data_IF_935549346155
#
_entry.id   IF_935549346155
#
_cell.length_a   1.000
_cell.length_b   1.000
_cell.length_c   1.000
_cell.angle_alpha   90.00
_cell.angle_beta   90.00
_cell.angle_gamma   90.00
#
_symmetry.space_group_name_H-M   'P 1'
#
loop_
_entity.id
_entity.type
_entity.pdbx_description
1 polymer ?
#
# COMPACT_ATOMS: atom_id res chain seq x y z
N UNK A 1 -42.26 -36.67 22.61
CA UNK A 1 -43.06 -36.21 21.63
C UNK A 1 -42.14 -34.32 21.61
N UNK A 2 -41.15 -33.94 21.07
CA UNK A 2 -41.19 -32.74 21.08
C UNK A 2 -40.30 -31.99 20.34
N UNK A 3 -41.05 -31.84 19.32
CA UNK A 3 -40.70 -30.97 17.49
C UNK A 3 -39.80 -29.99 17.77
N UNK A 4 -38.56 -30.10 17.52
CA UNK A 4 -37.46 -28.93 17.23
C UNK A 4 -37.55 -28.81 15.90
N UNK A 5 -37.87 -27.27 15.91
CA UNK A 5 -37.80 -26.39 14.24
C UNK A 5 -36.84 -26.04 13.84
N UNK A 6 -36.29 -26.62 12.73
CA UNK A 6 -34.37 -26.13 12.14
C UNK A 6 -35.33 -24.98 11.28
N UNK A 7 -34.53 -23.90 11.66
CA UNK A 7 -34.86 -22.90 11.05
C UNK A 7 -33.61 -22.15 10.07
N UNK A 8 -34.14 -22.81 8.59
CA UNK A 8 -32.81 -22.52 7.70
C UNK A 8 -32.87 -21.13 7.27
N UNK A 9 -31.12 -20.28 8.01
CA UNK A 9 -30.98 -18.89 7.72
C UNK A 9 -30.08 -19.57 6.24
N UNK A 10 -30.22 -18.31 5.24
CA UNK A 10 -30.03 -18.60 4.23
C UNK A 10 -28.39 -18.07 4.08
N UNK A 11 -28.02 -19.07 3.02
CA UNK A 11 -26.01 -19.12 2.75
C UNK A 11 -26.04 -17.80 1.88
N UNK A 12 -25.39 -16.64 2.36
CA UNK A 12 -24.76 -15.57 2.15
C UNK A 12 -23.46 -15.85 1.84
N UNK A 13 -23.33 -16.91 0.24
CA UNK A 13 -21.88 -16.38 0.08
C UNK A 13 -20.86 -15.27 0.08
N UNK A 14 -19.87 -15.04 0.47
CA UNK A 14 -19.13 -13.84 0.74
C UNK A 14 -18.83 -13.74 -0.96
N UNK A 15 -18.59 -12.18 -1.52
CA UNK A 15 -17.98 -11.91 -2.50
C UNK A 15 -16.64 -12.11 -2.63
N UNK A 16 -16.20 -11.80 -3.87
CA UNK A 16 -14.26 -12.33 -3.87
C UNK A 16 -14.03 -11.08 -3.46
N UNK A 17 -13.13 -10.99 -2.65
CA UNK A 17 -12.09 -9.99 -2.08
C UNK A 17 -11.38 -9.62 -4.12
N UNK A 18 -11.44 -8.29 -4.16
CA UNK A 18 -10.59 -8.01 -5.80
C UNK A 18 -9.30 -8.12 -4.92
N UNK A 19 -8.85 -8.79 -5.83
CA UNK A 19 -6.57 -8.43 -6.05
C UNK A 19 -6.45 -7.13 -6.02
N UNK A 20 -5.45 -6.63 -5.54
CA UNK A 20 -5.24 -5.81 -5.63
C UNK A 20 -4.66 -5.05 -7.40
N UNK A 21 -5.12 -3.40 -7.60
CA UNK A 21 -4.93 -3.27 -8.58
C UNK A 21 -4.14 -2.93 -9.57
N UNK A 22 -3.74 -3.16 -10.70
CA UNK A 22 -2.21 -2.87 -11.37
C UNK A 22 -2.10 -1.18 -11.69
N UNK A 23 -1.02 -0.66 -11.00
CA UNK A 23 -0.44 0.74 -11.06
C UNK A 23 -0.16 0.56 -12.42
N UNK A 24 -0.68 1.95 -13.52
CA UNK A 24 0.08 1.35 -14.96
C UNK A 24 1.78 3.01 -14.94
N UNK A 25 2.14 2.34 -14.41
CA UNK A 25 3.42 2.93 -15.05
C UNK A 25 4.43 2.06 -15.21
N UNK A 26 4.40 1.18 -16.13
CA UNK A 26 5.07 0.24 -16.85
C UNK A 26 4.93 1.16 -18.20
N UNK A 27 5.96 1.53 -18.92
CA UNK A 27 6.37 1.71 -20.14
C UNK A 27 5.53 0.78 -21.00
N UNK A 28 5.08 1.55 -21.81
CA UNK A 28 4.83 0.66 -23.16
C UNK A 28 5.39 -0.34 -23.64
N UNK A 29 5.70 -1.54 -23.70
CA UNK A 29 5.86 -2.54 -24.51
C UNK A 29 5.24 -2.41 -25.94
N UNK A 30 5.95 -2.41 -27.00
CA UNK A 30 5.48 -2.59 -28.52
C UNK A 30 5.05 -3.72 -29.15
N UNK A 31 4.07 -3.90 -28.98
CA UNK A 31 2.89 -4.72 -29.99
C UNK A 31 3.00 -4.38 -30.93
N UNK A 32 3.29 -5.19 -32.50
CA UNK A 32 2.70 -4.29 -33.96
C UNK A 32 1.30 -5.33 -34.21
N UNK A 33 0.43 -4.74 -34.63
CA UNK A 33 -0.36 -5.07 -34.99
C UNK A 33 -0.68 -6.08 -36.29
N UNK A 34 -1.38 -6.88 -36.59
CA UNK A 34 -1.67 -7.99 -37.49
C UNK A 34 -2.92 -7.93 -38.07
N UNK A 35 -2.94 -7.41 -39.64
CA UNK A 35 -4.27 -7.63 -40.46
C UNK A 35 -5.77 -7.77 -39.86
N UNK A 36 -6.38 -7.21 -40.07
CA UNK A 36 -7.14 -6.98 -41.03
C UNK A 36 -8.66 -8.45 -41.38
N UNK A 37 -9.61 -7.97 -41.04
CA UNK A 37 -10.76 -8.31 -42.51
C UNK A 37 -12.02 -7.77 -42.34
N UNK A 38 -12.91 -6.93 -43.06
CA UNK A 38 -14.06 -7.16 -44.19
C UNK A 38 -15.20 -7.52 -43.19
N UNK A 39 -15.84 -6.19 -43.34
CA UNK A 39 -17.77 -6.02 -43.14
C UNK A 39 -18.24 -6.43 -44.13
N UNK A 40 -19.62 -6.91 -44.49
CA UNK A 40 -20.28 -5.81 -45.27
C UNK A 40 -21.38 -5.45 -44.84
N UNK A 41 -21.75 -4.33 -44.70
CA UNK A 41 -22.96 -2.96 -45.73
C UNK A 41 -24.64 -3.49 -45.43
N UNK A 42 -25.24 -2.54 -44.81
CA UNK A 42 -26.60 -2.59 -45.18
C UNK A 42 -26.79 -0.97 -45.21
N UNK A 43 -27.98 -0.57 -45.90
CA UNK A 43 -27.92 1.45 -46.15
C UNK A 43 -29.23 1.54 -45.33
N UNK A 44 -29.29 3.01 -45.29
CA UNK A 44 -29.42 3.60 -43.94
C UNK A 44 -31.04 3.90 -44.10
N UNK A 45 -31.60 3.85 -42.92
CA UNK A 45 -32.97 4.52 -42.36
C UNK A 45 -33.08 6.04 -41.82
N UNK A 46 -33.70 7.09 -42.28
CA UNK A 46 -33.33 8.56 -41.93
C UNK A 46 -34.29 8.65 -40.31
N UNK A 47 -33.01 8.69 -39.12
CA UNK A 47 -33.91 8.84 -37.72
C UNK A 47 -33.61 10.44 -37.85
N UNK A 48 -34.27 11.43 -37.21
CA UNK A 48 -34.70 12.62 -37.08
C UNK A 48 -33.67 13.17 -35.65
N UNK A 49 -32.72 13.84 -35.91
CA UNK A 49 -31.85 13.93 -34.78
C UNK A 49 -32.71 15.14 -33.94
N UNK A 50 -33.07 14.82 -32.71
CA UNK A 50 -33.63 15.39 -31.81
C UNK A 50 -32.49 15.47 -31.07
N UNK A 51 -32.23 17.07 -30.85
CA UNK A 51 -30.81 17.48 -30.51
C UNK A 51 -31.47 17.43 -28.67
N UNK A 52 -31.46 16.71 -28.27
CA UNK A 52 -31.15 16.84 -26.36
C UNK A 52 -30.31 17.71 -26.34
N UNK A 53 -30.67 18.64 -25.40
CA UNK A 53 -29.50 18.98 -24.37
C UNK A 53 -28.88 18.37 -23.71
N UNK A 54 -27.45 18.47 -23.68
CA UNK A 54 -26.36 17.85 -22.68
C UNK A 54 -27.01 17.81 -21.54
N UNK A 55 -27.20 16.66 -20.88
CA UNK A 55 -27.25 16.55 -19.53
C UNK A 55 -26.18 16.96 -18.59
N UNK A 56 -26.47 18.20 -17.51
CA UNK A 56 -25.40 18.57 -16.94
C UNK A 56 -24.86 17.20 -16.44
N UNK A 57 -23.01 17.72 -16.98
CA UNK A 57 -21.82 17.10 -16.26
C UNK A 57 -21.94 16.88 -14.86
N UNK A 58 -22.30 15.24 -14.40
CA UNK A 58 -21.91 15.02 -13.13
C UNK A 58 -20.91 15.69 -12.56
N UNK A 59 -21.13 16.66 -10.62
CA UNK A 59 -19.77 16.79 -10.83
C UNK A 59 -18.83 16.23 -10.23
N UNK A 60 -17.38 16.92 -10.77
CA UNK A 60 -16.79 16.31 -10.48
C UNK A 60 -16.32 15.82 -9.65
N UNK A 61 -15.76 14.21 -9.33
CA UNK A 61 -15.05 13.85 -8.24
C UNK A 61 -14.75 14.45 -6.84
N UNK A 62 -15.38 15.41 -6.41
CA UNK A 62 -14.67 16.05 -5.25
C UNK A 62 -13.45 15.45 -5.06
N UNK A 63 -11.87 15.67 -5.50
CA UNK A 63 -10.99 15.70 -4.46
C UNK A 63 -10.89 15.49 -3.11
N UNK A 64 -10.46 14.69 -2.24
CA UNK A 64 -9.88 14.61 -0.93
C UNK A 64 -9.56 15.97 -0.43
N UNK A 65 -10.02 17.02 0.91
CA UNK A 65 -9.50 18.03 1.51
C UNK A 65 -7.72 17.74 1.14
N UNK A 66 -7.65 18.81 0.88
CA UNK A 66 -6.15 19.25 1.68
C UNK A 66 -5.54 18.37 2.35
N UNK A 67 -4.40 18.19 2.61
CA UNK A 67 -4.04 17.17 3.45
C UNK A 67 -3.39 18.48 5.05
N UNK A 68 -3.30 19.77 4.32
CA UNK A 68 -3.41 20.83 5.48
C UNK A 68 -4.73 21.02 6.46
N UNK A 69 -5.92 20.41 6.16
CA UNK A 69 -6.83 20.27 6.98
C UNK A 69 -7.20 19.08 7.85
N UNK A 70 -6.19 18.53 7.59
CA UNK A 70 -6.01 17.41 8.35
C UNK A 70 -5.71 17.39 9.71
N UNK A 71 -6.55 16.84 10.84
CA UNK A 71 -6.38 16.95 12.30
C UNK A 71 -4.89 15.70 12.37
N UNK A 72 -4.20 16.49 12.95
CA UNK A 72 -3.00 15.58 13.69
C UNK A 72 -3.11 15.10 14.59
N UNK A 73 -2.65 13.67 14.72
CA UNK A 73 -2.79 12.88 16.30
C UNK A 73 -1.34 12.38 16.53
N UNK A 74 -1.22 11.89 17.40
CA UNK A 74 0.22 11.02 17.41
C UNK A 74 -0.36 9.83 18.03
N UNK A 75 0.16 8.64 17.18
CA UNK A 75 -0.97 7.22 17.59
C UNK A 75 1.21 6.61 17.53
N UNK A 76 1.01 6.02 18.59
CA UNK A 76 2.13 4.88 18.86
C UNK A 76 3.86 5.92 18.62
N UNK A 77 3.86 6.89 18.83
CA UNK A 77 4.96 7.90 18.11
C UNK A 77 4.81 8.08 16.82
N UNK A 78 3.85 7.69 15.99
CA UNK A 78 3.88 8.28 14.57
C UNK A 78 3.17 9.09 14.61
N UNK A 79 3.04 10.21 12.99
CA UNK A 79 2.39 11.57 13.02
C UNK A 79 0.76 10.91 12.41
N UNK A 80 -0.36 10.84 12.59
CA UNK A 80 -1.29 9.98 11.84
C UNK A 80 -2.22 11.60 11.54
N UNK A 81 -2.24 11.84 10.75
CA UNK A 81 -3.29 12.71 9.97
C UNK A 81 -4.60 12.47 9.47
N UNK A 82 -6.02 13.02 10.43
CA UNK A 82 -7.61 12.62 10.50
C UNK A 82 -7.92 13.22 9.43
N UNK A 83 -8.79 12.91 8.56
CA UNK A 83 -9.64 13.79 7.82
C UNK A 83 -10.70 13.98 8.44
N UNK A 84 -11.26 16.09 8.67
CA UNK A 84 -12.11 16.42 9.60
C UNK A 84 -13.84 15.33 10.00
N UNK A 85 -14.13 14.55 8.47
CA UNK A 85 -15.18 14.23 8.89
C UNK A 85 -15.18 12.83 9.65
N UNK A 86 -13.98 12.17 9.84
CA UNK A 86 -13.37 11.27 11.11
C UNK A 86 -13.86 11.54 12.51
N UNK A 87 -14.21 13.17 12.93
CA UNK A 87 -14.91 13.30 14.13
C UNK A 87 -16.47 13.12 14.21
N UNK A 88 -16.63 13.05 12.92
CA UNK A 88 -18.21 12.89 12.90
C UNK A 88 -18.89 11.59 12.66
N UNK A 89 -17.86 10.67 12.68
CA UNK A 89 -17.77 9.18 12.42
C UNK A 89 -19.22 8.17 13.78
N UNK A 90 -19.89 7.56 13.77
CA UNK A 90 -20.55 6.84 14.63
C UNK A 90 -19.43 6.44 15.48
N UNK A 91 -19.44 6.52 17.06
CA UNK A 91 -18.58 6.48 18.11
C UNK A 91 -18.22 5.03 18.37
N UNK A 92 -18.70 3.92 17.51
CA UNK A 92 -18.20 2.31 17.54
C UNK A 92 -17.34 2.05 16.23
N UNK A 93 -17.45 3.23 15.36
CA UNK A 93 -16.81 2.86 13.73
C UNK A 93 -15.83 3.68 14.19
N UNK A 94 -15.24 4.84 14.55
CA UNK A 94 -14.17 5.43 15.31
C UNK A 94 -13.44 5.04 15.94
N UNK A 95 -14.54 4.81 17.27
CA UNK A 95 -13.22 4.10 18.19
C UNK A 95 -12.49 2.27 17.34
N UNK A 96 -13.67 1.77 16.40
CA UNK A 96 -12.65 0.59 15.93
C UNK A 96 -11.59 1.37 15.37
N UNK A 97 -11.72 2.11 14.45
CA UNK A 97 -10.60 2.96 13.90
C UNK A 97 -9.01 3.09 14.03
N UNK A 98 -9.62 4.08 15.49
CA UNK A 98 -8.36 3.92 16.52
C UNK A 98 -7.60 3.33 17.41
N UNK A 99 -8.46 2.08 17.44
CA UNK A 99 -7.97 0.96 18.28
C UNK A 99 -7.60 0.01 17.13
N UNK A 100 -7.50 -0.40 15.97
CA UNK A 100 -6.95 -1.08 15.18
C UNK A 100 -5.61 0.02 14.65
N UNK A 101 -5.86 1.03 14.66
CA UNK A 101 -4.73 1.56 14.45
C UNK A 101 -3.53 1.83 15.43
N UNK A 102 -3.81 1.61 16.57
CA UNK A 102 -3.19 2.00 17.79
C UNK A 102 -2.41 0.26 17.58
N UNK A 103 -2.72 -0.43 17.77
CA UNK A 103 -2.75 -2.13 17.86
C UNK A 103 -1.48 -2.19 16.79
N UNK A 104 -1.62 -2.12 15.52
CA UNK A 104 -1.04 -2.01 14.53
C UNK A 104 0.38 -1.36 14.15
N UNK A 105 0.32 0.14 14.95
CA UNK A 105 1.40 0.86 15.00
C UNK A 105 2.39 0.51 15.94
N UNK A 106 1.90 0.16 17.01
CA UNK A 106 2.31 -0.05 18.29
C UNK A 106 3.03 -1.87 17.70
N UNK A 107 1.94 -2.55 16.84
CA UNK A 107 3.06 -3.88 16.59
C UNK A 107 4.24 -3.74 15.93
N UNK A 108 3.75 -2.72 14.70
CA UNK A 108 5.21 -2.32 13.86
C UNK A 108 6.17 -1.50 14.80
N UNK A 109 5.90 -0.77 16.01
CA UNK A 109 7.06 -0.07 16.61
C UNK A 109 7.47 -1.45 17.50
N UNK A 110 7.01 -2.27 18.13
CA UNK A 110 7.84 -3.36 19.00
C UNK A 110 8.66 -4.14 17.74
N UNK A 111 8.70 -4.54 16.84
CA UNK A 111 9.11 -5.23 15.94
C UNK A 111 10.17 -4.73 14.97
N UNK A 112 10.35 -3.33 14.64
CA UNK A 112 11.29 -2.74 13.84
C UNK A 112 12.42 -2.49 14.33
N UNK A 113 13.88 -2.63 13.70
CA UNK A 113 14.59 -2.41 14.38
C UNK A 113 14.85 -0.41 14.52
N UNK A 114 15.09 -0.14 15.92
CA UNK A 114 15.60 1.34 16.35
C UNK A 114 15.61 2.54 15.45
N UNK A 115 16.87 1.94 14.24
CA UNK A 115 16.91 2.93 13.42
C UNK A 115 15.75 3.11 12.54
N UNK A 116 15.48 2.52 11.93
CA UNK A 116 14.01 2.29 10.71
C UNK A 116 13.17 2.58 11.27
N UNK A 117 12.47 2.65 12.61
CA UNK A 117 11.30 2.89 13.42
C UNK A 117 11.56 4.48 13.59
N UNK A 118 12.48 4.85 13.58
CA UNK A 118 12.68 6.15 13.79
C UNK A 118 12.93 7.16 12.52
N UNK A 119 13.04 6.39 11.27
CA UNK A 119 12.91 6.94 10.06
C UNK A 119 11.60 6.74 9.40
N UNK A 120 10.59 5.37 9.70
CA UNK A 120 9.28 5.84 9.22
C UNK A 120 8.51 6.64 10.12
N UNK A 121 8.83 6.94 11.20
CA UNK A 121 7.76 7.39 12.07
C UNK A 121 7.91 8.93 11.50
N UNK A 122 9.00 9.35 10.69
CA UNK A 122 8.85 10.67 10.02
C UNK A 122 7.75 10.67 8.60
N UNK A 123 7.04 9.18 8.19
CA UNK A 123 6.47 9.57 7.70
C UNK A 123 5.16 9.92 7.80
N UNK A 124 4.49 10.96 7.46
CA UNK A 124 2.83 11.16 7.65
C UNK A 124 2.18 10.18 7.23
N UNK A 125 1.14 9.81 8.49
CA UNK A 125 0.41 8.64 7.75
C UNK A 125 -1.13 9.04 8.04
N UNK A 126 -2.11 9.59 6.80
CA UNK A 126 -3.33 10.14 6.46
C UNK A 126 -4.37 8.72 6.55
N UNK A 127 -5.39 9.21 7.27
CA UNK A 127 -6.74 8.46 7.30
C UNK A 127 -7.63 9.26 6.28
N UNK A 128 -8.13 8.72 5.00
CA UNK A 128 -9.21 9.48 4.50
C UNK A 128 -10.29 8.87 4.42
N UNK A 129 -11.34 9.76 4.63
CA UNK A 129 -12.84 9.46 4.56
C UNK A 129 -13.65 8.97 3.31
N UNK A 130 -12.94 10.12 2.10
CA UNK A 130 -13.91 10.05 0.91
C UNK A 130 -12.75 10.58 -0.14
N UNK A 131 -12.14 9.56 0.04
CA UNK A 131 -11.26 9.26 -1.45
C UNK A 131 -11.92 8.61 -2.93
N UNK A 132 -11.59 9.73 -3.94
CA UNK A 132 -12.03 9.74 -5.42
C UNK A 132 -11.58 8.99 -5.64
N UNK A 133 -12.86 8.15 -6.72
CA UNK A 133 -12.02 7.50 -8.02
C UNK A 133 -11.48 7.96 -9.12
N UNK A 134 -9.82 8.16 -9.13
CA UNK A 134 -9.90 8.57 -10.45
C UNK A 134 -8.67 7.52 -11.12
N UNK A 135 -8.04 7.92 -12.62
CA UNK A 135 -7.15 6.75 -13.24
C UNK A 135 -5.94 6.91 -12.07
N UNK A 136 -5.50 5.81 -11.98
CA UNK A 136 -4.47 5.12 -10.95
C UNK A 136 -4.57 5.04 -9.65
N UNK A 137 -5.70 5.75 -9.19
CA UNK A 137 -5.94 6.34 -7.89
C UNK A 137 -7.68 5.84 -7.61
N UNK A 138 -7.70 4.29 -6.75
CA UNK A 138 -8.99 4.01 -6.41
C UNK A 138 -9.45 4.43 -4.94
N UNK A 139 -10.24 4.57 -4.62
CA UNK A 139 -11.03 4.65 -2.93
C UNK A 139 -11.18 3.22 -2.46
N UNK A 140 -9.73 2.29 -2.46
CA UNK A 140 -9.70 0.73 -1.96
C UNK A 140 -8.51 1.07 -1.14
N UNK A 141 -8.74 0.17 -0.35
CA UNK A 141 -7.17 -0.42 0.54
C UNK A 141 -6.65 0.83 1.40
N UNK A 142 -5.25 0.59 1.14
CA UNK A 142 -3.84 1.77 1.59
C UNK A 142 -3.12 2.13 0.43
N UNK A 143 -2.35 2.93 0.36
CA UNK A 143 -1.23 3.49 -0.21
C UNK A 143 -0.20 4.39 -0.09
N UNK A 144 0.93 4.21 -0.66
CA UNK A 144 2.42 5.08 -0.40
C UNK A 144 1.90 6.24 -1.93
N UNK A 145 2.38 7.09 -1.53
CA UNK A 145 2.49 8.30 -2.73
C UNK A 145 3.83 8.57 -3.01
N UNK A 146 4.52 8.36 -3.77
CA UNK A 146 5.71 8.55 -4.59
C UNK A 146 6.32 9.68 -5.05
N UNK A 147 5.09 10.31 -5.65
CA UNK A 147 5.72 11.56 -6.39
C UNK A 147 4.54 12.79 -6.26
N UNK A 148 4.53 13.61 -6.26
CA UNK A 148 3.99 15.07 -5.45
C UNK A 148 3.41 15.84 -7.25
N UNK A 149 4.16 15.71 -7.70
CA UNK A 149 3.87 15.97 -9.45
C UNK A 149 2.61 15.02 -10.07
N UNK A 150 2.62 13.71 -9.80
CA UNK A 150 1.74 12.87 -10.27
C UNK A 150 0.34 13.64 -9.60
N UNK A 151 0.51 13.18 -7.95
CA UNK A 151 -0.53 13.66 -7.72
C UNK A 151 -1.60 15.22 -7.92
N UNK A 152 -0.26 16.34 -8.06
CA UNK A 152 -1.02 17.37 -8.89
C UNK A 152 -1.36 17.16 -10.07
N UNK A 153 -0.86 16.55 -11.04
CA UNK A 153 -1.18 16.45 -12.42
C UNK A 153 -2.77 15.24 -12.31
N UNK A 154 -3.41 14.81 -11.38
CA UNK A 154 -4.57 13.62 -11.04
C UNK A 154 -5.41 14.51 -10.01
N UNK A 155 -5.33 15.55 -9.70
CA UNK A 155 -5.93 16.63 -8.90
C UNK A 155 -5.76 16.77 -7.63
N UNK A 156 -4.60 16.26 -6.82
CA UNK A 156 -4.68 15.23 -5.60
C UNK A 156 -3.65 16.56 -5.21
N UNK A 157 -3.78 16.74 -3.66
CA UNK A 157 -2.68 17.86 -2.98
C UNK A 157 -1.60 17.38 -3.42
N UNK A 158 -0.49 17.92 -3.74
CA UNK A 158 0.91 17.39 -3.89
C UNK A 158 1.58 17.13 -2.41
N UNK A 159 1.17 17.75 -1.39
CA UNK A 159 1.07 17.56 -0.01
C UNK A 159 1.35 16.44 0.81
N UNK A 160 0.80 15.24 -0.26
CA UNK A 160 0.38 14.03 0.31
C UNK A 160 1.96 12.83 -0.09
N UNK A 161 2.43 13.90 -0.91
CA UNK A 161 4.16 13.25 -1.22
C UNK A 161 4.79 12.84 -0.10
N UNK A 162 5.25 11.33 -0.31
CA UNK A 162 5.62 10.80 0.86
C UNK A 162 4.99 10.59 2.40
N UNK A 163 3.53 10.42 1.91
CA UNK A 163 2.75 10.02 3.18
C UNK A 163 2.33 8.45 2.75
N UNK A 164 2.23 7.55 3.43
CA UNK A 164 0.91 6.56 3.67
C UNK A 164 -0.34 6.85 4.07
N UNK A 165 -1.47 6.83 3.07
CA UNK A 165 -3.03 6.86 2.94
C UNK A 165 -3.63 5.30 3.21
N UNK A 166 -4.52 5.71 4.21
CA UNK A 166 -5.37 4.78 3.94
C UNK A 166 -6.74 5.77 3.18
N UNK A 167 -7.06 4.97 2.29
CA UNK A 167 -8.01 5.43 0.87
C UNK A 167 -9.28 4.71 1.30
N UNK A 168 -9.88 3.67 2.64
CA UNK A 168 -10.72 3.36 2.82
C UNK A 168 -10.89 2.69 4.29
N UNK A 169 -11.64 3.48 5.33
CA UNK A 169 -11.32 2.71 6.74
C UNK A 169 -12.76 1.42 6.62
N UNK A 170 -13.57 0.81 6.05
CA UNK A 170 -13.85 0.02 5.89
C UNK A 170 -13.19 -1.29 5.25
N UNK A 171 -12.01 -0.96 4.22
CA UNK A 171 -11.27 -1.97 3.54
C UNK A 171 -10.33 -1.93 4.76
N UNK A 172 -9.71 -0.90 5.38
CA UNK A 172 -8.65 -1.03 6.45
C UNK A 172 -9.04 -2.24 7.37
N UNK A 173 -10.31 -1.50 8.06
CA UNK A 173 -10.89 -2.28 9.07
C UNK A 173 -11.10 -4.29 8.86
N UNK A 174 -12.29 -4.33 7.56
CA UNK A 174 -11.91 -5.53 6.99
C UNK A 174 -11.08 -6.44 6.99
N UNK A 175 -10.25 -6.02 6.16
CA UNK A 175 -8.85 -6.73 5.67
C UNK A 175 -7.83 -6.98 6.39
N UNK A 176 -8.14 -6.70 8.03
CA UNK A 176 -6.87 -7.14 8.49
C UNK A 176 -6.90 -7.96 9.64
N UNK A 177 -7.71 -8.98 9.03
CA UNK A 177 -7.77 -10.33 9.17
C UNK A 177 -6.79 -11.33 8.66
N UNK A 178 -7.25 -11.02 7.35
CA UNK A 178 -6.60 -11.19 6.04
C UNK A 178 -5.20 -10.89 5.97
N UNK A 179 -4.88 -9.52 5.71
CA UNK A 179 -3.93 -8.66 5.51
C UNK A 179 -3.05 -7.81 6.75
N UNK A 180 -2.96 -8.85 7.89
CA UNK A 180 -2.32 -7.86 8.78
C UNK A 180 -1.39 -6.64 9.04
N UNK A 181 -0.30 -7.01 8.08
CA UNK A 181 0.79 -5.91 7.88
C UNK A 181 0.68 -5.03 6.60
N UNK A 182 -0.75 -4.82 6.50
CA UNK A 182 -0.98 -3.81 5.22
C UNK A 182 -0.20 -2.26 5.58
N UNK A 183 -0.22 -1.59 7.01
CA UNK A 183 0.20 -0.58 7.09
C UNK A 183 1.73 -1.06 7.04
N UNK A 184 2.14 -1.94 7.84
CA UNK A 184 3.29 -1.95 7.47
C UNK A 184 4.34 -2.19 5.95
N UNK A 185 2.86 -2.78 4.96
CA UNK A 185 3.50 -2.54 3.76
C UNK A 185 3.97 -1.50 2.90
N UNK A 186 2.50 -0.39 3.17
CA UNK A 186 3.31 1.20 2.84
C UNK A 186 4.10 1.64 3.35
N UNK A 187 4.44 1.34 4.43
CA UNK A 187 5.64 2.05 5.29
C UNK A 187 6.48 1.65 4.78
N UNK A 188 6.67 0.48 4.20
CA UNK A 188 8.05 0.18 3.56
C UNK A 188 8.25 0.23 2.10
N UNK A 189 7.15 0.47 1.24
CA UNK A 189 7.28 1.61 0.17
C UNK A 189 7.76 2.67 0.88
N UNK A 190 7.56 3.75 1.67
CA UNK A 190 8.08 4.62 1.99
C UNK A 190 9.37 4.64 2.48
N UNK A 191 9.21 3.47 3.26
CA UNK A 191 11.19 3.55 3.33
C UNK A 191 12.03 3.28 2.63
N UNK A 192 11.67 2.36 1.66
CA UNK A 192 12.38 2.14 0.37
C UNK A 192 12.31 3.51 -0.59
N UNK A 193 11.32 4.55 -0.44
CA UNK A 193 11.60 5.69 -1.32
C UNK A 193 12.54 6.30 -0.07
N UNK A 194 12.16 6.27 0.90
CA UNK A 194 13.21 7.27 1.18
C UNK A 194 14.85 6.92 1.74
N UNK A 195 15.02 5.50 1.20
CA UNK A 195 16.61 5.18 0.49
C UNK A 195 16.90 5.25 -0.55
N UNK A 196 15.93 5.93 -1.83
CA UNK A 196 16.02 5.50 -2.81
C UNK A 196 15.06 4.41 -3.49
N UNK A 197 14.22 4.99 -4.16
CA UNK A 197 13.13 4.71 -4.67
C UNK A 197 13.65 3.53 -5.81
N UNK A 198 14.64 3.53 -6.78
CA UNK A 198 15.33 3.05 -7.61
C UNK A 198 16.67 2.01 -7.08
N UNK A 199 16.62 1.84 -5.69
CA UNK A 199 17.97 0.77 -5.68
C UNK A 199 18.32 0.02 -6.48
N UNK A 200 19.74 -0.33 -7.19
CA UNK A 200 19.73 -1.34 -7.56
C UNK A 200 20.01 -2.64 -6.88
N UNK A 201 20.23 -2.59 -5.35
CA UNK A 201 20.81 -3.86 -4.29
C UNK A 201 18.91 -4.75 -4.60
N UNK A 202 17.78 -3.87 -4.45
CA UNK A 202 16.71 -4.59 -4.90
C UNK A 202 15.82 -4.94 -5.84
N UNK A 203 16.30 -4.18 -7.09
CA UNK A 203 16.19 -4.26 -8.09
C UNK A 203 17.28 -5.52 -8.76
N UNK A 204 18.52 -5.79 -8.19
CA UNK A 204 18.74 -7.38 -8.54
C UNK A 204 18.68 -8.19 -8.08
N UNK A 205 18.19 -8.02 -7.05
CA UNK A 205 17.24 -9.24 -5.78
C UNK A 205 15.99 -9.56 -6.47
N UNK A 206 15.06 -8.44 -7.37
CA UNK A 206 13.64 -9.12 -7.69
C UNK A 206 13.97 -9.64 -9.29
N UNK A 207 15.27 -9.16 -9.74
CA UNK A 207 15.36 -10.09 -11.09
C UNK A 207 15.94 -11.24 -10.87
N UNK A 208 16.85 -11.42 -10.44
CA UNK A 208 16.98 -13.04 -9.46
C UNK A 208 16.05 -13.30 -9.16
N UNK A 209 14.97 -12.93 -8.15
CA UNK A 209 13.86 -14.24 -7.87
C UNK A 209 13.00 -14.48 -9.38
N UNK A 210 12.87 -13.08 -9.96
CA UNK A 210 12.11 -13.45 -10.91
C UNK A 210 12.72 -14.54 -12.12
N UNK A 211 13.24 -14.54 -11.98
CA UNK A 211 14.78 -15.16 -13.29
C UNK A 211 14.88 -16.80 -12.60
N UNK A 212 14.88 -17.00 -11.52
CA UNK A 212 15.00 -17.98 -10.56
C UNK A 212 13.23 -18.87 -11.03
N UNK A 213 12.91 -18.70 -11.52
CA UNK A 213 11.30 -19.54 -12.25
C UNK A 213 10.54 -19.79 -11.35
N UNK A 214 10.85 -20.64 -10.21
CA UNK A 214 9.98 -21.66 -9.70
C UNK A 214 9.56 -20.38 -8.04
N UNK A 215 10.44 -19.11 -8.13
CA UNK A 215 10.02 -18.18 -6.77
C UNK A 215 8.87 -17.88 -6.97
N UNK A 216 7.81 -17.60 -6.40
CA UNK A 216 6.42 -16.68 -5.85
C UNK A 216 5.45 -16.64 -7.03
N UNK A 217 5.31 -17.88 -8.22
CA UNK A 217 4.36 -18.03 -9.24
C UNK A 217 3.32 -19.01 -9.11
N UNK A 218 3.54 -19.76 -8.28
CA UNK A 218 2.64 -21.13 -7.86
C UNK A 218 2.14 -21.18 -5.85
N UNK A 219 2.13 -20.07 -5.47
CA UNK A 219 2.35 -19.72 -4.49
C UNK A 219 0.51 -20.22 -3.44
N UNK A 220 0.76 -20.15 -2.42
CA UNK A 220 -0.20 -20.19 -1.62
C UNK A 220 -1.11 -19.21 -1.07
N UNK A 221 -2.21 -18.09 -0.95
CA UNK A 221 -2.87 -17.11 -0.24
C UNK A 221 -3.44 -17.65 0.80
N UNK A 222 -3.37 -16.94 2.00
CA UNK A 222 -4.47 -16.97 3.07
C UNK A 222 -6.07 -17.33 3.14
N UNK A 223 -6.41 -16.89 1.97
CA UNK A 223 -7.98 -16.86 1.54
C UNK A 223 -8.35 -18.42 1.13
N UNK A 224 -6.86 -18.81 0.28
CA UNK A 224 -7.42 -19.58 -0.63
C UNK A 224 -6.00 -21.21 -0.07
N UNK A 225 -5.73 -21.49 0.89
CA UNK A 225 -4.41 -21.91 1.02
C UNK A 225 -4.34 -23.49 0.23
N UNK A 226 -5.41 -24.22 0.11
CA UNK A 226 -6.00 -24.82 -0.72
C UNK A 226 -6.30 -25.59 -1.75
N UNK A 227 -6.35 -23.95 -2.44
CA UNK A 227 -6.17 -23.72 -3.73
C UNK A 227 -5.30 -23.93 -5.13
N UNK A 228 -5.12 -23.55 -6.30
CA UNK A 228 -4.07 -23.48 -7.22
C UNK A 228 -3.65 -22.37 -6.61
N UNK A 229 -2.12 -22.66 -6.97
CA UNK A 229 -0.86 -21.23 -6.63
C UNK A 229 -1.21 -20.31 -7.29
N UNK A 230 -1.21 -18.93 -6.29
CA UNK A 230 -1.27 -18.25 -7.79
C UNK A 230 0.16 -17.27 -7.45
N UNK A 231 0.52 -16.13 -8.84
CA UNK A 231 1.66 -15.66 -8.82
C UNK A 231 1.64 -14.53 -7.46
N UNK A 232 2.31 -14.57 -6.68
CA UNK A 232 2.49 -13.32 -5.53
C UNK A 232 2.93 -12.24 -6.22
N UNK A 233 2.22 -11.04 -4.97
CA UNK A 233 2.61 -9.54 -5.84
C UNK A 233 3.50 -9.08 -5.93
N UNK A 234 5.00 -10.06 -5.17
CA UNK A 234 6.32 -9.56 -5.28
C UNK A 234 6.82 -9.47 -6.38
N UNK A 235 6.05 -10.46 -7.48
CA UNK A 235 6.67 -10.03 -8.47
C UNK A 235 6.23 -9.38 -9.45
N UNK A 236 5.47 -8.40 -9.29
CA UNK A 236 4.83 -6.96 -10.05
C UNK A 236 6.13 -6.11 -9.74
N UNK A 237 6.96 -5.37 -9.18
CA UNK A 237 7.63 -4.70 -8.72
C UNK A 237 8.84 -4.89 -8.14
N UNK A 238 10.16 -3.90 -8.03
CA UNK A 238 10.76 -4.10 -7.53
C UNK A 238 10.39 -3.26 -5.75
N UNK A 239 9.54 -2.91 -5.97
CA UNK A 239 8.99 -2.12 -4.82
C UNK A 239 8.11 -3.00 -3.98
N UNK A 240 7.52 -3.90 -4.48
CA UNK A 240 6.14 -4.49 -4.18
C UNK A 240 7.27 -5.84 -3.65
N UNK A 241 8.30 -6.23 -4.30
CA UNK A 241 9.01 -7.10 -4.00
C UNK A 241 9.44 -6.87 -2.53
N UNK A 242 10.25 -5.61 -1.94
CA UNK A 242 10.48 -5.31 -0.66
C UNK A 242 9.41 -5.51 0.02
N UNK A 243 8.25 -4.55 -0.55
CA UNK A 243 7.07 -4.21 0.81
C UNK A 243 6.80 -5.78 0.91
N UNK A 244 6.52 -6.70 0.35
CA UNK A 244 5.89 -8.21 0.51
C UNK A 244 6.71 -8.68 1.44
N UNK A 245 8.17 -8.87 1.13
CA UNK A 245 9.19 -9.43 2.08
C UNK A 245 9.31 -8.80 3.32
N UNK A 246 8.97 -7.34 3.69
CA UNK A 246 9.22 -6.58 4.71
C UNK A 246 7.92 -7.71 5.84
N UNK A 247 6.46 -7.50 4.54
CA UNK A 247 5.93 -8.35 5.66
C UNK A 247 6.23 -9.92 6.14
N UNK A 248 6.40 -10.64 5.52
CA UNK A 248 6.84 -11.73 5.67
C UNK A 248 8.07 -11.89 7.35
N UNK A 249 8.60 -11.10 6.72
CA UNK A 249 9.88 -10.83 7.63
C UNK A 249 9.88 -10.87 8.98
N UNK A 250 9.20 -9.59 9.21
CA UNK A 250 8.54 -8.96 10.31
C UNK A 250 7.29 -9.55 11.45
N UNK A 251 6.36 -9.44 10.84
CA UNK A 251 5.10 -9.78 10.58
C UNK A 251 4.43 -11.07 10.02
N UNK A 252 2.72 -11.31 8.95
CA UNK A 252 2.59 -11.96 8.53
C UNK A 252 2.33 -11.53 7.07
N UNK A 253 3.00 -12.13 6.56
CA UNK A 253 2.15 -11.79 4.90
C UNK A 253 0.97 -12.75 5.03
N UNK A 254 -0.39 -12.68 3.70
CA UNK A 254 -1.13 -12.87 3.73
C UNK A 254 -0.95 -13.90 2.37
N UNK A 255 0.38 -13.74 1.28
CA UNK A 255 0.62 -14.45 0.17
C UNK A 255 2.09 -15.40 0.79
N UNK A 256 2.13 -16.60 0.38
CA UNK A 256 3.46 -17.10 0.71
C UNK A 256 4.84 -16.81 0.22
N UNK A 257 5.71 -16.59 0.38
CA UNK A 257 5.95 -16.97 2.32
C UNK A 257 5.08 -16.27 3.17
N UNK A 258 4.49 -17.06 4.29
CA UNK A 258 3.87 -16.17 5.11
C UNK A 258 4.73 -15.96 6.30
N UNK A 259 5.36 -16.18 6.34
CA UNK A 259 6.30 -15.95 8.20
C UNK A 259 7.98 -15.66 7.69
N UNK A 260 8.29 -14.97 8.73
CA UNK A 260 9.67 -15.20 8.31
C UNK A 260 10.79 -16.32 8.28
N UNK A 261 10.66 -17.31 8.81
CA UNK A 261 11.12 -19.02 8.66
C UNK A 261 11.07 -19.30 7.47
N UNK A 262 9.70 -19.29 6.82
CA UNK A 262 9.60 -19.23 5.41
C UNK A 262 9.95 -18.78 4.39
N UNK A 263 10.22 -17.81 4.43
CA UNK A 263 10.87 -16.31 3.73
C UNK A 263 12.62 -16.97 3.67
N UNK A 264 13.12 -16.68 5.15
CA UNK A 264 14.36 -17.41 4.96
C UNK A 264 14.93 -18.82 4.57
N UNK A 265 14.21 -19.63 3.94
CA UNK A 265 13.87 -21.10 3.44
C UNK A 265 13.46 -20.43 1.85
N UNK A 266 12.73 -20.24 1.47
CA UNK A 266 12.03 -19.82 0.43
C UNK A 266 12.89 -19.21 -0.74
N UNK A 267 12.91 -17.80 -0.39
CA UNK A 267 13.93 -16.66 -0.88
C UNK A 267 15.19 -15.88 0.03
N UNK A 268 16.39 -16.88 0.35
CA UNK A 268 17.51 -16.67 1.51
C UNK A 268 17.86 -15.15 1.26
N UNK A 269 18.05 -15.07 -0.54
CA UNK A 269 18.38 -13.52 -0.87
C UNK A 269 17.83 -12.39 -0.24
N UNK A 270 16.51 -12.89 -0.63
CA UNK A 270 15.15 -11.80 -0.60
C UNK A 270 15.44 -11.20 1.30
N UNK A 271 15.39 -12.47 2.15
CA UNK A 271 15.65 -12.42 3.25
C UNK A 271 16.78 -11.48 4.09
N UNK A 272 17.68 -11.52 2.96
CA UNK A 272 19.01 -10.90 3.39
C UNK A 272 18.96 -9.37 3.09
N UNK A 273 18.68 -9.12 1.95
CA UNK A 273 18.15 -7.72 1.59
C UNK A 273 16.78 -7.31 2.41
N UNK A 274 15.80 -7.74 3.23
CA UNK A 274 15.69 -7.04 4.20
C UNK A 274 16.40 -6.86 4.98
N UNK A 275 16.85 -8.39 5.78
CA UNK A 275 17.69 -8.01 6.58
C UNK A 275 18.49 -6.78 6.73
N UNK A 276 19.02 -6.48 6.04
CA UNK A 276 19.87 -5.86 5.62
C UNK A 276 19.51 -4.22 5.61
N UNK A 277 18.74 -3.76 4.79
CA UNK A 277 18.14 -2.46 4.51
C UNK A 277 17.57 -2.13 5.42
N UNK A 278 16.47 -3.05 6.47
CA UNK A 278 15.88 -2.52 8.04
C UNK A 278 17.46 -2.64 9.08
N UNK A 279 18.30 -2.93 8.97
CA UNK A 279 19.26 -2.52 9.84
C UNK A 279 20.09 -1.69 9.77
N UNK A 280 19.94 -0.86 8.83
CA UNK A 280 21.00 0.41 8.62
C UNK A 280 21.31 1.14 9.80
N UNK A 281 22.13 1.68 10.31
CA UNK A 281 22.20 2.38 10.73
C UNK A 281 21.78 4.42 10.76
N UNK A 282 21.62 4.80 11.59
CA UNK A 282 21.07 5.89 11.77
C UNK A 282 22.16 6.84 10.82
N UNK A 283 23.31 6.72 10.11
CA UNK A 283 24.50 7.74 9.54
C UNK A 283 23.53 7.23 8.37
N UNK A 284 23.79 5.52 7.80
CA UNK A 284 23.33 4.77 6.77
C UNK A 284 22.17 5.57 6.00
N UNK A 285 21.03 5.35 6.60
CA UNK A 285 19.80 5.71 6.63
C UNK A 285 19.74 7.70 6.18
N UNK A 286 20.58 8.07 6.81
CA UNK A 286 20.23 9.50 6.74
C UNK A 286 20.96 9.54 5.35
N UNK A 287 22.21 9.35 5.39
CA UNK A 287 23.26 8.90 4.08
C UNK A 287 22.76 9.01 2.59
N UNK A 288 21.79 7.84 2.68
CA UNK A 288 20.83 7.24 1.79
C UNK A 288 19.87 7.81 1.12
N UNK A 289 19.25 9.00 2.73
CA UNK A 289 17.92 9.79 2.26
C UNK A 289 18.32 11.62 1.52
N UNK A 290 19.74 11.23 1.81
CA UNK A 290 19.75 12.66 1.41
C UNK A 290 20.33 12.42 0.03
N UNK A 291 21.22 11.64 -0.27
CA UNK A 291 21.44 10.94 -1.83
C UNK A 291 20.23 11.21 -2.61
N UNK A 292 19.06 10.73 -2.21
CA UNK A 292 17.66 10.55 -2.69
C UNK A 292 16.70 11.70 -3.07
N UNK A 293 17.38 13.04 -2.28
CA UNK A 293 16.93 13.78 -2.15
C UNK A 293 16.07 14.47 -0.88
N UNK A 294 16.16 13.75 -0.10
CA UNK A 294 15.10 13.62 1.06
C UNK A 294 15.75 13.97 2.08
N UNK A 295 15.54 15.02 2.73
CA UNK A 295 15.63 15.73 4.35
C UNK A 295 15.14 15.58 5.67
N UNK A 296 14.10 14.87 5.22
CA UNK A 296 13.20 14.09 6.38
C UNK A 296 13.63 13.31 7.37
N UNK A 297 14.90 12.52 7.22
CA UNK A 297 15.54 12.10 8.27
C UNK A 297 16.91 12.75 8.73
N UNK A 298 16.96 13.28 9.89
CA UNK A 298 18.48 13.47 10.51
C UNK A 298 18.45 12.39 11.43
N UNK A 299 20.03 12.26 11.87
CA UNK A 299 19.94 11.00 12.90
C UNK A 299 20.40 12.16 13.91
N UNK A 300 19.93 11.39 14.99
CA UNK A 300 19.82 12.08 16.30
C UNK A 300 21.53 12.41 16.58
N UNK A 301 22.00 13.82 16.39
CA UNK A 301 22.99 13.76 17.23
C UNK A 301 23.49 13.38 18.10
N UNK A 302 24.50 12.37 18.43
CA UNK A 302 25.15 11.99 19.69
C UNK A 302 25.37 13.30 20.62
N UNK A 303 25.25 12.93 21.99
CA UNK A 303 25.07 14.32 22.96
C UNK A 303 26.93 14.31 22.76
N UNK A 304 27.61 15.62 22.52
CA UNK A 304 28.67 16.35 22.70
C UNK A 304 28.81 16.10 24.26
N UNK A 305 29.93 15.05 24.21
CA UNK A 305 30.42 14.85 25.48
C UNK A 305 30.99 16.27 26.10
N UNK A 306 30.04 16.54 26.99
CA UNK A 306 30.60 18.13 27.91
C UNK A 306 31.92 17.55 28.22
N UNK A 307 33.22 18.44 27.61
CA UNK A 307 34.75 18.19 28.08
C UNK A 307 34.88 18.01 30.06
N UNK A 308 34.79 16.85 30.05
CA UNK A 308 34.53 16.45 31.87
C UNK A 308 35.33 17.86 32.67
N UNK A 309 34.58 18.34 33.28
CA UNK A 309 35.01 19.49 34.49
C UNK A 309 36.39 18.75 35.20
N UNK A 310 37.47 19.24 35.25
CA UNK A 310 38.76 18.91 35.77
C UNK A 310 38.57 18.85 37.08
#
# INVERSE_FOLDING_TARGET
MLTLLLILAPFITPSPVPGPIPRTDDPPDHATPAASDSEPHSTPATAQKTTLAPAPLAPAPLAPAPLAEYHAHEIAGFRVLMHPAIASLPGDRRGRLRTALAHDLETIARTLPAPALSAVRTIPIAITHDAPTIPGYTPRGACFHPSGDWLEAHGLDRAREGAVEMLSIDDYLDWRSIQPAMVLHELAHAYHWLLGFTRPDIADSFEAAKQHGSLYRQVAHTLNPDGPGQTAYALTSPQEYFAELSEAYFLRNDIYPFIREELLAYDPRGAELVRTLWNFSPEQIAQQSLAAGHDRFKPATPPTHAPGFP
#
